data_IF_619200206461
#
_entry.id   IF_619200206461
#
_cell.length_a   1.000
_cell.length_b   1.000
_cell.length_c   1.000
_cell.angle_alpha   90.00
_cell.angle_beta   90.00
_cell.angle_gamma   90.00
#
_symmetry.space_group_name_H-M   'P 1'
#
loop_
_entity.id
_entity.type
_entity.pdbx_description
1 polymer ?
#
# COMPACT_ATOMS: atom_id res chain seq x y z
N UNK A 1 6.84 -6.06 4.37
CA UNK A 1 7.26 -4.84 5.63
C UNK A 1 6.64 -4.17 6.09
N UNK A 2 6.58 -3.99 7.54
CA UNK A 2 5.68 -3.19 8.40
C UNK A 2 6.70 -1.69 9.13
N UNK A 3 5.85 -0.91 9.84
CA UNK A 3 6.04 0.67 10.61
C UNK A 3 5.01 0.29 11.45
N UNK A 4 5.38 0.71 12.94
CA UNK A 4 4.44 0.51 13.94
C UNK A 4 4.84 2.35 14.26
N UNK A 5 3.34 3.21 14.32
CA UNK A 5 3.86 4.81 14.89
C UNK A 5 3.10 4.71 16.20
N UNK A 6 3.25 5.19 17.44
CA UNK A 6 2.79 5.26 18.62
C UNK A 6 2.37 6.64 18.38
N UNK A 7 0.94 7.00 18.72
CA UNK A 7 0.40 8.33 18.84
C UNK A 7 0.38 8.04 20.74
N UNK A 8 0.12 9.15 21.19
CA UNK A 8 -0.37 9.84 22.06
C UNK A 8 -1.27 11.04 21.97
N UNK A 9 -2.14 11.49 23.21
CA UNK A 9 -3.25 12.37 22.80
C UNK A 9 -4.27 11.35 22.14
N UNK A 10 -5.46 12.02 21.85
CA UNK A 10 -6.52 12.17 21.34
C UNK A 10 -6.23 11.66 19.52
N UNK A 11 -6.86 10.78 19.12
CA UNK A 11 -6.83 10.28 17.93
C UNK A 11 -8.09 9.98 17.07
N UNK A 12 -8.47 10.85 16.57
CA UNK A 12 -9.74 10.93 15.56
C UNK A 12 -9.63 9.55 14.48
N UNK A 13 -9.98 8.39 14.34
CA UNK A 13 -10.09 7.42 13.51
C UNK A 13 -10.77 7.89 12.05
N UNK A 14 -11.53 8.82 12.01
CA UNK A 14 -12.71 8.97 11.04
C UNK A 14 -11.84 9.84 9.69
N UNK A 15 -11.26 10.65 10.73
CA UNK A 15 -9.75 11.51 10.03
C UNK A 15 -8.36 11.09 9.81
N UNK A 16 -8.17 9.97 10.52
CA UNK A 16 -6.89 8.74 10.39
C UNK A 16 -7.44 8.27 8.94
N UNK A 17 -9.19 7.43 8.94
CA UNK A 17 -9.42 7.13 7.79
C UNK A 17 -9.70 7.80 6.85
N UNK A 18 -9.80 9.46 6.74
CA UNK A 18 -9.73 10.12 5.13
C UNK A 18 -8.69 10.60 5.19
N UNK A 19 -7.44 10.62 5.80
CA UNK A 19 -6.08 10.96 5.61
C UNK A 19 -5.64 9.40 4.59
N UNK A 20 -5.66 8.05 5.31
CA UNK A 20 -5.34 7.06 4.62
C UNK A 20 -5.98 7.00 3.14
N UNK A 21 -7.35 7.22 2.65
CA UNK A 21 -7.81 7.09 1.64
C UNK A 21 -6.96 8.37 0.65
N UNK A 22 -6.63 9.61 1.31
CA UNK A 22 -6.13 10.52 0.34
C UNK A 22 -4.86 9.96 0.09
N UNK A 23 -4.21 9.39 1.26
CA UNK A 23 -3.18 9.04 0.92
C UNK A 23 -2.85 7.80 -0.37
N UNK A 24 -3.57 7.04 -0.42
CA UNK A 24 -3.92 5.65 -1.75
C UNK A 24 -4.16 6.27 -2.61
N UNK A 25 -5.10 7.13 -2.81
CA UNK A 25 -5.47 7.79 -4.05
C UNK A 25 -4.41 8.67 -4.56
N UNK A 26 -3.55 9.34 -4.30
CA UNK A 26 -2.30 10.07 -4.20
C UNK A 26 -1.07 8.80 -4.53
N UNK A 27 -0.78 8.20 -3.93
CA UNK A 27 -0.20 7.09 -3.82
C UNK A 27 -0.35 5.56 -4.94
N UNK A 28 -0.74 5.46 -6.13
CA UNK A 28 -1.14 4.64 -6.91
C UNK A 28 -0.43 3.43 -6.73
N UNK A 29 0.87 3.18 -6.26
CA UNK A 29 1.19 2.16 -5.85
C UNK A 29 0.34 1.53 -4.68
N UNK A 30 0.18 2.28 -3.66
CA UNK A 30 -0.94 1.76 -2.67
C UNK A 30 -2.35 1.07 -3.22
N UNK A 31 -2.97 0.87 -4.86
CA UNK A 31 -3.63 0.33 -5.48
C UNK A 31 -3.56 -0.59 -6.24
N UNK A 32 -1.68 -0.88 -6.37
CA UNK A 32 -1.50 -1.83 -7.22
C UNK A 32 -2.59 -3.44 -6.96
N UNK A 33 -2.98 -3.69 -8.04
CA UNK A 33 -3.37 -5.56 -8.16
C UNK A 33 -1.76 -6.27 -9.14
N UNK A 34 -2.26 -7.62 -8.73
CA UNK A 34 -2.00 -8.45 -9.64
C UNK A 34 -2.71 -9.55 -9.61
N UNK A 35 -2.96 -9.89 -11.07
CA UNK A 35 -4.11 -11.10 -11.52
C UNK A 35 -3.29 -11.95 -12.22
N UNK A 36 -3.31 -12.96 -13.17
CA UNK A 36 -3.49 -14.02 -13.64
C UNK A 36 -4.10 -13.50 -14.82
N UNK A 37 -4.19 -12.71 -15.79
CA UNK A 37 -4.24 -13.12 -17.09
C UNK A 37 -4.49 -14.37 -17.93
N UNK A 38 -5.76 -15.29 -17.74
CA UNK A 38 -5.74 -16.29 -18.73
C UNK A 38 -5.77 -15.86 -20.47
N UNK A 39 -4.58 -15.78 -21.04
CA UNK A 39 -4.61 -15.84 -22.40
C UNK A 39 -5.41 -16.68 -23.43
N UNK A 40 -6.39 -15.66 -23.65
CA UNK A 40 -7.35 -16.14 -24.98
C UNK A 40 -6.97 -16.25 -26.28
N UNK A 41 -5.64 -16.19 -26.24
CA UNK A 41 -4.73 -17.06 -27.28
C UNK A 41 -4.69 -18.06 -26.88
N UNK A 42 -5.73 -18.67 -27.79
CA UNK A 42 -5.44 -20.34 -28.09
C UNK A 42 -4.55 -20.59 -29.29
N UNK A 43 -3.18 -20.52 -28.15
CA UNK A 43 -2.91 -21.62 -29.44
C UNK A 43 -2.92 -23.15 -28.63
N UNK A 44 -3.18 -23.67 -30.01
CA UNK A 44 -3.53 -25.28 -29.97
C UNK A 44 -2.49 -26.04 -29.39
N UNK A 45 -1.86 -25.81 -28.35
CA UNK A 45 -1.19 -26.62 -27.33
C UNK A 45 -0.96 -27.13 -25.92
N UNK A 46 -2.60 -26.78 -25.51
CA UNK A 46 -3.15 -27.12 -24.80
C UNK A 46 -2.82 -26.23 -23.34
N UNK A 47 -1.20 -25.86 -23.37
CA UNK A 47 -0.93 -25.15 -22.20
C UNK A 47 -0.93 -23.67 -22.23
N UNK A 48 -2.06 -22.82 -21.80
CA UNK A 48 -2.04 -21.20 -21.61
C UNK A 48 -1.37 -20.75 -20.34
N UNK A 49 0.22 -20.22 -20.89
CA UNK A 49 0.82 -19.64 -19.64
C UNK A 49 -0.43 -18.46 -19.31
N UNK A 50 -1.06 -18.28 -18.02
CA UNK A 50 -1.21 -17.55 -17.42
C UNK A 50 0.07 -16.44 -16.74
N UNK A 51 0.30 -15.25 -17.51
CA UNK A 51 1.27 -14.44 -17.07
C UNK A 51 0.90 -13.30 -16.35
N UNK A 52 1.24 -13.08 -14.98
CA UNK A 52 1.01 -12.58 -13.83
C UNK A 52 0.94 -10.72 -14.54
N UNK A 53 -0.13 -10.28 -14.60
CA UNK A 53 -0.35 -9.08 -14.97
C UNK A 53 -0.42 -7.63 -13.41
N UNK A 54 0.21 -7.04 -13.76
CA UNK A 54 0.06 -5.63 -12.84
C UNK A 54 -0.26 -4.76 -13.37
N UNK A 55 -1.62 -4.24 -12.39
CA UNK A 55 -2.56 -3.10 -13.00
C UNK A 55 -2.92 -1.81 -11.51
N UNK A 56 -3.02 -1.11 -11.82
CA UNK A 56 -3.35 0.80 -10.76
C UNK A 56 -5.04 -0.06 -10.49
N UNK A 57 -6.00 -0.33 -9.62
CA UNK A 57 -7.07 -0.77 -9.53
C UNK A 57 -7.87 0.74 -9.19
N UNK A 58 -9.44 0.97 -9.30
CA UNK A 58 -9.79 2.13 -8.54
C UNK A 58 -9.58 1.89 -7.14
N UNK A 59 -10.01 3.42 -6.13
CA UNK A 59 -10.36 3.49 -4.98
C UNK A 59 -10.46 1.81 -4.05
N UNK A 60 -10.10 1.60 -3.75
CA UNK A 60 -11.09 0.35 -2.62
C UNK A 60 -11.64 0.95 -1.34
N UNK A 61 -12.74 0.63 -1.02
CA UNK A 61 -13.39 0.77 0.32
C UNK A 61 -12.24 0.25 1.48
N UNK A 62 -12.61 1.51 2.17
CA UNK A 62 -11.62 1.68 3.42
C UNK A 62 -11.52 0.49 4.27
N UNK A 63 -12.96 0.05 4.85
CA UNK A 63 -12.93 -0.73 5.13
C UNK A 63 -12.22 -2.38 4.99
N UNK A 64 -11.76 -2.22 3.77
CA UNK A 64 -11.13 -3.82 3.64
C UNK A 64 -9.98 -3.64 3.57
N UNK A 65 -9.00 -2.38 4.44
CA UNK A 65 -7.35 -2.55 4.66
C UNK A 65 -7.45 -1.68 5.56
N UNK A 66 -8.40 -0.88 6.13
CA UNK A 66 -7.70 -0.01 7.68
C UNK A 66 -9.25 -0.73 8.54
N UNK A 67 -8.74 -0.81 9.47
CA UNK A 67 -9.43 -1.23 10.72
C UNK A 67 -9.26 -0.57 12.50
N UNK A 68 -10.14 -0.87 13.29
CA UNK A 68 -9.66 0.00 14.72
C UNK A 68 -10.35 -1.21 15.22
N UNK A 69 -8.93 -1.25 16.37
CA UNK A 69 -9.12 -2.09 17.44
C UNK A 69 -8.93 -1.45 18.51
N UNK A 70 -9.44 -2.23 19.67
CA UNK A 70 -8.76 -2.19 20.92
C UNK A 70 -7.83 -3.19 21.21
N UNK A 71 -6.91 -2.52 21.73
CA UNK A 71 -5.87 -3.52 22.43
C UNK A 71 -5.54 -4.47 23.60
N UNK A 72 -6.19 -5.24 23.81
CA UNK A 72 -6.27 -5.94 25.05
C UNK A 72 -4.83 -6.75 25.58
N UNK A 73 -4.56 -6.89 24.69
CA UNK A 73 -2.90 -7.67 24.82
C UNK A 73 -1.22 -6.48 24.42
N UNK A 74 -0.57 -7.22 23.98
CA UNK A 74 0.64 -6.79 23.87
C UNK A 74 0.56 -6.03 22.33
N UNK A 75 1.31 -5.26 21.89
CA UNK A 75 1.43 -4.86 20.76
C UNK A 75 1.96 -5.81 19.75
N UNK A 76 3.36 -6.65 19.96
CA UNK A 76 3.61 -7.40 19.56
C UNK A 76 3.06 -8.51 19.11
N UNK A 77 1.85 -8.83 19.54
CA UNK A 77 1.42 -10.18 19.20
C UNK A 77 0.30 -9.13 17.98
N UNK A 78 -0.12 -8.29 17.73
CA UNK A 78 -0.66 -7.72 16.62
C UNK A 78 0.07 -7.94 15.67
N UNK A 79 1.81 -7.13 15.74
CA UNK A 79 2.40 -7.34 14.84
C UNK A 79 2.63 -8.30 14.22
N UNK A 80 2.47 -9.28 14.60
CA UNK A 80 3.10 -10.32 14.08
C UNK A 80 2.04 -11.19 13.58
N UNK A 81 0.59 -11.01 13.55
CA UNK A 81 -0.43 -11.44 13.53
C UNK A 81 -0.21 -10.88 12.16
N UNK A 82 -0.28 -9.52 11.97
CA UNK A 82 -0.65 -8.67 10.65
C UNK A 82 0.37 -8.86 9.77
N UNK A 83 1.44 -9.21 10.28
CA UNK A 83 2.43 -9.51 9.43
C UNK A 83 2.73 -10.83 8.38
N UNK A 84 2.12 -11.70 9.70
CA UNK A 84 2.25 -13.47 9.06
C UNK A 84 0.57 -13.39 8.10
N UNK A 85 -0.22 -12.47 8.04
CA UNK A 85 -1.22 -12.34 7.00
C UNK A 85 -1.00 -12.86 5.66
N UNK A 86 -1.17 -13.20 4.87
CA UNK A 86 -0.78 -13.53 3.75
C UNK A 86 -1.63 -12.38 2.77
N UNK A 87 -0.96 -11.39 1.61
CA UNK A 87 -1.74 -10.53 0.63
C UNK A 87 -2.36 -11.58 0.02
N UNK A 88 -4.09 -11.41 -0.50
CA UNK A 88 -4.86 -11.66 -1.87
C UNK A 88 -3.87 -10.07 -2.67
N UNK A 89 -3.02 -10.28 -3.84
CA UNK A 89 -3.09 -9.15 -4.39
C UNK A 89 -3.89 -8.60 -5.62
N UNK A 90 -4.99 -10.00 -5.33
CA UNK A 90 -5.87 -9.91 -6.78
C UNK A 90 -6.85 -9.16 -6.29
N UNK A 91 -7.26 -9.16 -5.02
CA UNK A 91 -8.51 -8.83 -4.35
C UNK A 91 -8.09 -7.82 -3.29
N UNK A 92 -7.22 -7.83 -2.72
CA UNK A 92 -7.07 -6.64 -1.33
C UNK A 92 -5.76 -5.42 -2.01
N UNK A 93 -5.55 -4.27 -1.56
CA UNK A 93 -4.49 -3.88 -1.70
C UNK A 93 -3.10 -4.14 -1.20
N UNK A 94 -2.24 -3.67 -1.30
CA UNK A 94 -0.87 -4.31 -0.69
C UNK A 94 -0.27 -3.21 0.63
N UNK A 95 -1.64 -2.91 1.23
CA UNK A 95 -1.53 -1.87 2.03
C UNK A 95 -2.41 -2.61 3.12
N UNK A 96 -2.25 -2.91 4.45
CA UNK A 96 -3.08 -2.94 5.75
C UNK A 96 -2.65 -1.82 6.74
N UNK A 97 -3.65 -1.23 7.39
CA UNK A 97 -3.37 -0.51 8.46
C UNK A 97 -4.61 -0.63 9.57
N UNK A 98 -3.68 -1.18 10.71
CA UNK A 98 -4.50 -0.96 12.07
C UNK A 98 -4.37 -0.55 13.37
N UNK A 99 -5.05 0.70 13.23
CA UNK A 99 -5.21 1.09 14.60
C UNK A 99 -5.38 0.26 15.90
N UNK A 100 -4.34 0.15 16.64
CA UNK A 100 -4.85 -0.58 18.22
C UNK A 100 -5.20 0.61 19.01
N UNK A 101 -5.53 0.76 19.55
CA UNK A 101 -6.38 1.78 20.92
C UNK A 101 -6.02 0.69 21.91
N UNK A 102 -5.11 1.40 22.43
CA UNK A 102 -4.65 1.00 24.03
C UNK A 102 -5.18 1.81 25.10
N UNK A 103 -5.36 3.18 24.64
CA UNK A 103 -6.54 3.81 25.82
C UNK A 103 -6.92 4.93 24.79
N UNK A 104 -7.57 6.29 25.59
CA UNK A 104 -8.15 6.72 25.16
C UNK A 104 -6.72 7.98 24.07
N UNK A 105 -6.37 7.90 24.99
CA UNK A 105 -4.89 8.70 24.87
C UNK A 105 -3.45 7.55 24.06
N UNK A 106 -3.48 7.14 24.39
CA UNK A 106 -2.81 5.89 23.89
C UNK A 106 -2.73 4.91 22.58
N UNK A 107 -2.74 5.13 21.00
CA UNK A 107 -2.92 4.18 20.22
C UNK A 107 -1.48 4.29 19.42
N UNK A 108 -1.75 2.97 18.73
CA UNK A 108 -0.30 2.27 17.46
C UNK A 108 -1.17 2.23 16.42
N UNK A 109 -0.71 2.97 15.41
CA UNK A 109 -0.92 2.57 13.97
C UNK A 109 0.03 1.70 13.17
N UNK A 110 0.21 0.56 12.74
CA UNK A 110 0.96 -0.56 12.13
C UNK A 110 0.30 -0.58 11.14
N UNK A 111 0.89 -0.18 10.03
CA UNK A 111 1.14 -0.07 9.03
C UNK A 111 2.07 -1.44 8.18
N UNK A 112 1.47 -2.18 7.32
CA UNK A 112 1.59 -3.12 6.94
C UNK A 112 1.72 -3.16 5.11
N UNK A 113 3.14 -3.21 4.65
CA UNK A 113 2.98 -3.22 2.93
C UNK A 113 3.33 -4.59 2.20
N UNK A 114 2.81 -4.80 1.32
CA UNK A 114 3.65 -5.91 0.42
C UNK A 114 4.74 -5.07 -0.31
N UNK A 115 5.90 -6.27 -0.83
CA UNK A 115 7.07 -5.43 -0.95
C UNK A 115 6.96 -5.30 -2.60
N UNK A 116 5.54 -5.70 -3.38
CA UNK A 116 5.34 -5.40 -5.01
C UNK A 116 5.10 -3.87 -4.56
N UNK A 117 4.65 -3.37 -3.93
CA UNK A 117 3.97 -1.94 -3.90
C UNK A 117 5.34 -1.01 -3.30
N UNK A 118 5.85 -1.21 -2.54
CA UNK A 118 6.88 -0.46 -1.58
C UNK A 118 8.26 -1.40 -0.58
N UNK A 119 9.42 -0.68 -0.38
CA UNK A 119 10.11 -1.11 0.56
C UNK A 119 10.02 -0.54 2.14
N UNK A 120 11.26 -1.18 2.74
CA UNK A 120 10.99 -0.25 4.17
C UNK A 120 10.80 0.84 4.69
N UNK A 121 11.73 1.75 3.36
CA UNK A 121 12.32 3.33 3.44
C UNK A 121 10.63 4.10 2.55
N UNK A 122 10.36 3.49 1.81
CA UNK A 122 9.29 3.65 0.60
C UNK A 122 8.05 3.71 2.87
N UNK A 123 7.79 3.08 3.42
CA UNK A 123 6.65 2.79 4.32
C UNK A 123 7.22 4.21 5.16
N UNK A 124 8.54 4.92 5.44
CA UNK A 124 9.03 5.83 6.20
C UNK A 124 7.93 7.11 5.61
N UNK A 125 8.32 7.10 4.54
CA UNK A 125 8.01 8.07 3.27
C UNK A 125 6.50 8.51 3.39
N UNK A 126 5.79 7.27 3.33
CA UNK A 126 4.14 7.22 3.45
C UNK A 126 3.76 7.75 4.65
N UNK A 127 4.37 7.28 5.74
CA UNK A 127 3.73 7.36 7.25
C UNK A 127 3.69 9.24 7.28
N UNK A 128 4.96 9.64 7.38
CA UNK A 128 4.93 11.16 6.58
C UNK A 128 4.23 12.47 6.27
N UNK A 129 3.61 11.69 4.81
CA UNK A 129 3.08 11.89 4.13
C UNK A 129 1.20 11.88 4.92
N UNK A 130 0.94 10.75 5.28
CA UNK A 130 -0.23 10.20 6.05
C UNK A 130 0.12 11.41 7.60
N UNK A 131 0.42 11.62 8.05
CA UNK A 131 0.74 12.56 9.03
C UNK A 131 0.49 14.10 8.63
N UNK A 132 0.75 14.77 7.24
CA UNK A 132 0.58 16.20 6.78
C UNK A 132 -1.02 15.67 6.42
N UNK A 133 -1.29 14.81 5.86
CA UNK A 133 -2.20 14.65 5.46
C UNK A 133 -3.72 15.01 6.55
N UNK A 134 -2.99 14.37 7.64
CA UNK A 134 -4.64 14.26 8.50
C UNK A 134 -4.42 15.04 9.96
N UNK A 135 -3.17 16.26 9.85
CA UNK A 135 -2.94 16.82 10.35
C UNK A 135 -3.57 18.47 9.56
N UNK A 136 -3.22 18.31 8.04
CA UNK A 136 -4.13 19.42 7.48
C UNK A 136 -5.45 19.21 7.30
N UNK A 137 -6.04 18.17 7.50
CA UNK A 137 -7.76 17.46 7.63
C UNK A 137 -8.10 18.27 9.06
N UNK A 138 -7.07 17.91 9.97
CA UNK A 138 -7.17 18.52 11.41
C UNK A 138 -7.65 19.53 11.52
N UNK A 139 -7.21 20.42 10.73
CA UNK A 139 -7.15 22.13 10.95
C UNK A 139 -7.82 22.49 10.07
N UNK A 140 -8.66 21.42 9.02
CA UNK A 140 -9.77 22.18 7.75
C UNK A 140 -8.84 22.85 7.17
N UNK A 141 -7.53 22.85 6.67
CA UNK A 141 -6.73 23.30 6.01
C UNK A 141 -6.55 22.25 4.68
N UNK A 142 -6.18 22.91 3.30
CA UNK A 142 -5.89 21.61 2.20
C UNK A 142 -4.91 21.44 2.20
N UNK A 143 -4.45 19.86 2.28
CA UNK A 143 -2.82 19.30 2.29
C UNK A 143 -1.85 19.68 1.40
N UNK A 144 -0.45 20.52 1.17
CA UNK A 144 0.32 21.00 1.19
C UNK A 144 1.30 19.58 0.91
N UNK A 145 1.13 18.81 0.20
CA UNK A 145 1.81 18.08 -0.50
C UNK A 145 2.95 18.33 -1.84
N UNK A 146 4.59 18.08 -1.66
CA UNK A 146 4.95 18.38 -3.05
C UNK A 146 4.17 17.50 -4.11
N UNK A 147 4.37 18.26 -5.51
CA UNK A 147 3.76 17.39 -6.51
C UNK A 147 4.57 15.98 -6.71
N UNK A 148 3.78 14.74 -7.08
CA UNK A 148 4.68 13.89 -7.47
C UNK A 148 5.06 13.97 -9.06
N UNK A 149 6.35 13.91 -9.04
CA UNK A 149 7.21 13.94 -10.34
C UNK A 149 6.94 13.28 -11.38
N UNK A 150 6.47 11.40 -10.85
CA UNK A 150 5.83 10.46 -11.89
C UNK A 150 4.81 9.65 -10.74
N UNK A 151 4.40 9.42 -11.47
CA UNK A 151 3.09 8.55 -10.99
C UNK A 151 3.69 6.78 -11.10
N UNK A 152 3.62 5.96 -10.13
CA UNK A 152 4.10 4.62 -9.91
C UNK A 152 3.81 3.80 -11.09
N UNK A 153 2.53 3.89 -11.69
CA UNK A 153 2.15 2.84 -12.91
C UNK A 153 2.71 3.31 -14.11
N UNK A 154 3.13 4.41 -14.55
CA UNK A 154 4.00 5.27 -15.25
C UNK A 154 5.91 5.13 -15.05
N UNK A 155 6.20 5.05 -13.67
CA UNK A 155 7.44 4.55 -14.02
C UNK A 155 7.48 3.08 -14.11
N UNK A 156 6.56 2.26 -13.43
CA UNK A 156 6.89 0.87 -14.19
C UNK A 156 6.87 0.64 -15.22
N UNK A 157 5.99 1.24 -16.17
CA UNK A 157 5.76 1.09 -17.35
C UNK A 157 7.09 1.07 -18.38
N UNK A 158 7.81 2.14 -17.52
CA UNK A 158 8.95 2.51 -18.48
C UNK A 158 10.13 1.72 -18.02
N UNK A 159 9.99 1.15 -16.81
CA UNK A 159 11.10 0.47 -16.16
C UNK A 159 10.74 -1.18 -17.17
N UNK A 160 9.99 -1.57 -17.34
CA UNK A 160 9.25 -2.75 -18.37
C UNK A 160 10.05 -2.35 -19.77
N UNK A 161 9.69 -1.61 -20.47
CA UNK A 161 10.60 -0.67 -21.65
C UNK A 161 12.01 -0.86 -21.86
N UNK A 162 12.34 -0.55 -20.64
CA UNK A 162 13.83 -0.19 -20.44
C UNK A 162 14.49 -2.10 -20.21
N UNK A 163 13.81 -2.55 -19.89
CA UNK A 163 14.08 -4.41 -19.72
C UNK A 163 14.07 -5.08 -20.28
N UNK A 164 12.33 -4.55 -21.25
CA UNK A 164 12.52 -5.03 -23.07
C UNK A 164 13.50 -4.97 -24.05
N UNK A 165 14.95 -3.84 -23.73
CA UNK A 165 15.27 -3.01 -24.71
C UNK A 165 16.45 -3.96 -24.69
N UNK A 166 17.03 -4.06 -25.98
CA UNK A 166 18.38 -5.04 -26.37
C UNK A 166 19.79 -4.52 -25.43
N UNK A 167 19.56 -3.46 -24.29
CA UNK A 167 20.40 -3.20 -23.72
C UNK A 167 19.98 -3.95 -22.62
N UNK A 168 18.85 -3.66 -21.77
CA UNK A 168 18.16 -4.67 -20.72
C UNK A 168 18.28 -6.16 -20.96
N UNK A 169 17.91 -6.33 -21.85
CA UNK A 169 17.96 -8.21 -21.91
C UNK A 169 19.77 -8.57 -21.88
N UNK A 170 20.34 -8.06 -21.86
CA UNK A 170 21.97 -7.88 -22.00
C UNK A 170 22.31 -7.97 -20.65
N UNK A 171 21.46 -7.05 -19.93
CA UNK A 171 22.47 -6.82 -18.34
C UNK A 171 21.52 -7.58 -17.50
N UNK A 172 20.29 -8.82 -18.18
CA UNK A 172 19.87 -9.40 -17.52
C UNK A 172 20.66 -11.31 -18.04
N UNK A 173 20.96 -10.94 -18.74
CA UNK A 173 21.98 -12.24 -19.19
C UNK A 173 23.70 -12.19 -18.86
N UNK A 174 23.75 -11.49 -17.87
CA UNK A 174 25.03 -11.51 -17.56
C UNK A 174 24.94 -11.20 -16.33
#
# INVERSE_FOLDING_TARGET
GYVRQTVRGPLDTRLLGRALSALADRQTMLRIRIDNATGTNGTEDGIGSAAPVQYVAPPSALSTWYEVRELPGRIEELETALCNRPFDLSAEPPLRAVLARESPELAHLVLVIHHAAGDGYSLNVLAGELWSLYTAFARGDAPALPSLGTDFGRYAAAAADERSSPDGVRDLAA
#
